data_IF_904686296213
#
_entry.id   IF_904686296213
#
_cell.length_a   1.000
_cell.length_b   1.000
_cell.length_c   1.000
_cell.angle_alpha   90.00
_cell.angle_beta   90.00
_cell.angle_gamma   90.00
#
_symmetry.space_group_name_H-M   'P 1'
#
loop_
_entity.id
_entity.type
_entity.pdbx_description
1 polymer ?
#
# COMPACT_ATOMS: atom_id res chain seq x y z
N UNK A 1 -21.28 -3.97 -11.21
CA UNK A 1 -22.43 -4.98 -10.58
C UNK A 1 -22.63 -6.01 -11.12
N UNK A 2 -23.03 -7.35 -11.09
CA UNK A 2 -22.92 -8.75 -11.36
C UNK A 2 -24.77 -8.38 -12.09
N UNK A 3 -25.05 -8.71 -13.11
CA UNK A 3 -26.71 -8.98 -13.58
C UNK A 3 -26.33 -9.94 -13.98
N UNK A 4 -27.35 -10.98 -13.73
CA UNK A 4 -27.74 -12.60 -14.32
C UNK A 4 -28.91 -12.00 -15.88
N UNK A 5 -28.47 -12.49 -16.47
CA UNK A 5 -29.45 -12.65 -18.09
C UNK A 5 -30.56 -13.15 -17.49
N UNK A 6 -31.90 -12.57 -17.63
CA UNK A 6 -33.67 -12.94 -17.52
C UNK A 6 -34.03 -13.58 -18.98
N UNK A 7 -33.49 -12.61 -19.58
CA UNK A 7 -34.61 -13.15 -21.14
C UNK A 7 -33.97 -14.27 -21.42
N UNK A 8 -33.13 -15.44 -21.08
CA UNK A 8 -32.70 -16.47 -21.44
C UNK A 8 -33.51 -17.36 -20.87
N UNK A 9 -34.92 -17.21 -20.23
CA UNK A 9 -35.67 -17.96 -19.41
C UNK A 9 -36.99 -18.18 -19.58
N UNK A 10 -37.21 -19.33 -20.12
CA UNK A 10 -39.02 -19.44 -20.35
C UNK A 10 -39.69 -19.63 -19.38
N UNK A 11 -38.91 -20.12 -18.32
CA UNK A 11 -39.73 -21.00 -16.88
C UNK A 11 -40.09 -19.55 -15.62
N UNK A 12 -41.28 -19.13 -15.70
CA UNK A 12 -41.42 -18.02 -15.22
C UNK A 12 -41.21 -18.17 -13.48
N UNK A 13 -41.03 -19.40 -13.15
CA UNK A 13 -40.39 -19.91 -11.94
C UNK A 13 -38.82 -19.18 -11.78
N UNK A 14 -37.89 -19.76 -12.90
CA UNK A 14 -36.64 -19.36 -13.13
C UNK A 14 -36.56 -17.87 -13.02
N UNK A 15 -37.01 -17.57 -13.77
CA UNK A 15 -37.07 -15.67 -14.28
C UNK A 15 -37.57 -15.12 -12.96
N UNK A 16 -38.45 -15.53 -11.68
CA UNK A 16 -38.13 -15.04 -10.58
C UNK A 16 -36.82 -15.36 -9.82
N UNK A 17 -36.65 -16.37 -9.97
CA UNK A 17 -35.34 -16.61 -9.17
C UNK A 17 -34.01 -15.78 -9.54
N UNK A 18 -33.60 -15.82 -10.77
CA UNK A 18 -32.46 -15.25 -11.78
C UNK A 18 -33.18 -13.53 -11.30
N UNK A 19 -33.77 -13.11 -11.21
CA UNK A 19 -34.43 -11.19 -10.83
C UNK A 19 -34.33 -11.30 -9.31
N UNK A 20 -34.77 -12.24 -8.36
CA UNK A 20 -34.22 -12.18 -7.19
C UNK A 20 -32.85 -12.28 -6.75
N UNK A 21 -31.94 -13.43 -7.64
CA UNK A 21 -30.69 -12.97 -7.33
C UNK A 21 -29.91 -11.59 -7.95
N UNK A 22 -30.50 -10.77 -8.94
CA UNK A 22 -29.90 -9.32 -9.24
C UNK A 22 -30.34 -8.53 -8.17
N UNK A 23 -31.90 -8.84 -7.19
CA UNK A 23 -32.25 -8.33 -6.44
C UNK A 23 -30.99 -8.37 -5.59
N UNK A 24 -31.10 -9.12 -5.11
CA UNK A 24 -29.94 -9.70 -3.86
C UNK A 24 -28.36 -9.13 -3.92
N UNK A 25 -28.11 -9.41 -5.08
CA UNK A 25 -26.55 -8.87 -5.33
C UNK A 25 -26.01 -7.30 -5.51
N UNK A 26 -27.27 -6.45 -5.86
CA UNK A 26 -27.27 -4.96 -6.24
C UNK A 26 -27.94 -4.22 -5.11
N UNK A 27 -28.46 -5.22 -3.64
CA UNK A 27 -28.94 -4.80 -2.27
C UNK A 27 -29.96 -3.95 -2.90
N UNK A 28 -31.09 -3.99 -3.77
CA UNK A 28 -32.31 -3.82 -3.75
C UNK A 28 -33.58 -5.17 -4.05
N UNK A 29 -33.32 -5.24 -2.39
CA UNK A 29 -34.31 -6.26 -2.11
C UNK A 29 -35.87 -5.55 -1.51
N UNK A 30 -36.67 -6.69 -1.82
CA UNK A 30 -37.77 -6.00 -1.61
C UNK A 30 -38.48 -6.98 -0.57
N UNK A 31 -38.73 -8.68 -0.48
CA UNK A 31 -38.89 -9.11 0.81
C UNK A 31 -38.54 -9.69 1.38
N UNK A 32 -36.64 -10.06 1.35
CA UNK A 32 -36.00 -10.75 1.94
C UNK A 32 -35.37 -9.17 3.23
N UNK A 33 -34.49 -10.02 4.14
CA UNK A 33 -33.62 -9.46 4.77
C UNK A 33 -32.06 -8.97 3.81
N UNK A 34 -31.78 -9.40 2.78
CA UNK A 34 -30.68 -8.93 2.72
C UNK A 34 -29.43 -9.84 2.38
N UNK A 35 -29.44 -11.12 3.30
CA UNK A 35 -28.62 -12.13 3.92
C UNK A 35 -28.27 -13.02 2.60
N UNK A 36 -26.97 -13.72 1.85
CA UNK A 36 -26.80 -14.25 0.58
C UNK A 36 -26.98 -15.63 1.23
N UNK A 37 -28.59 -16.40 1.26
CA UNK A 37 -28.53 -17.27 1.25
C UNK A 37 -29.71 -17.94 0.50
N UNK A 38 -29.85 -19.05 0.31
CA UNK A 38 -30.72 -20.04 0.00
C UNK A 38 -32.07 -19.31 -0.01
N UNK A 39 -32.00 -19.69 1.46
CA UNK A 39 -33.55 -19.40 2.42
C UNK A 39 -33.95 -17.93 1.24
N UNK A 40 -33.16 -17.05 1.88
CA UNK A 40 -33.49 -15.65 1.67
C UNK A 40 -33.95 -15.62 0.24
N UNK A 41 -33.40 -16.28 -0.80
CA UNK A 41 -33.30 -16.18 -2.51
C UNK A 41 -34.58 -16.80 -2.32
N UNK A 42 -34.99 -17.59 -1.86
CA UNK A 42 -36.70 -18.37 -1.88
C UNK A 42 -37.46 -17.44 -1.46
N UNK A 43 -37.16 -16.61 -0.26
CA UNK A 43 -38.06 -15.47 0.24
C UNK A 43 -38.85 -14.37 -0.78
N UNK A 44 -37.05 -13.76 -1.10
CA UNK A 44 -37.26 -12.60 -2.54
C UNK A 44 -37.61 -13.28 -3.65
N UNK A 45 -37.50 -14.34 -4.15
CA UNK A 45 -38.19 -14.83 -5.69
C UNK A 45 -39.72 -14.99 -5.16
N UNK A 46 -40.03 -14.77 -4.21
CA UNK A 46 -41.53 -15.84 -4.00
C UNK A 46 -42.12 -17.17 -4.42
N UNK A 47 -40.70 -17.84 -3.77
CA UNK A 47 -40.62 -19.67 -3.97
C UNK A 47 -40.75 -20.45 -3.12
N UNK A 48 -41.48 -21.38 -3.23
CA UNK A 48 -40.68 -22.22 -2.25
C UNK A 48 -39.32 -22.89 -2.60
N UNK A 49 -38.77 -23.19 -0.95
CA UNK A 49 -37.56 -23.46 -1.37
C UNK A 49 -37.07 -25.13 -2.10
N UNK A 50 -38.08 -26.01 -1.83
CA UNK A 50 -38.05 -27.04 -2.94
C UNK A 50 -37.64 -26.64 -4.14
N UNK A 51 -37.98 -25.56 -4.95
CA UNK A 51 -37.43 -25.41 -6.07
C UNK A 51 -36.08 -25.15 -6.56
N UNK A 52 -35.34 -24.71 -5.23
CA UNK A 52 -34.22 -24.89 -5.59
C UNK A 52 -33.29 -25.83 -4.91
N UNK A 53 -34.10 -26.73 -3.92
CA UNK A 53 -33.62 -28.14 -3.97
C UNK A 53 -33.66 -28.99 -4.43
N UNK A 54 -34.74 -29.14 -5.37
CA UNK A 54 -35.07 -29.93 -6.52
C UNK A 54 -35.62 -30.00 -7.43
N UNK A 55 -35.78 -28.93 -7.93
CA UNK A 55 -35.72 -28.64 -9.89
C UNK A 55 -34.97 -27.65 -10.56
N UNK A 56 -34.39 -26.81 -9.71
CA UNK A 56 -33.44 -25.26 -10.10
C UNK A 56 -32.03 -25.89 -9.30
N UNK A 57 -31.29 -26.91 -9.44
CA UNK A 57 -30.37 -27.16 -8.72
C UNK A 57 -29.53 -26.00 -9.26
N UNK A 58 -29.29 -26.34 -10.52
CA UNK A 58 -28.33 -24.86 -10.88
C UNK A 58 -28.39 -23.77 -10.14
N UNK A 59 -29.31 -23.37 -10.44
CA UNK A 59 -29.90 -22.06 -9.91
C UNK A 59 -28.95 -21.84 -8.76
N UNK A 60 -29.55 -22.61 -7.83
CA UNK A 60 -28.77 -22.81 -6.73
C UNK A 60 -27.22 -22.60 -6.51
N UNK A 61 -26.82 -23.88 -6.79
CA UNK A 61 -25.46 -23.41 -7.52
C UNK A 61 -24.94 -22.21 -7.66
N UNK A 62 -25.04 -21.82 -8.65
CA UNK A 62 -25.14 -20.15 -9.22
C UNK A 62 -24.83 -19.28 -8.58
N UNK A 63 -25.69 -19.50 -7.44
CA UNK A 63 -25.73 -18.65 -6.50
C UNK A 63 -25.06 -18.70 -5.57
N UNK A 64 -24.90 -19.80 -5.02
CA UNK A 64 -23.40 -20.11 -3.89
C UNK A 64 -22.26 -19.91 -4.47
N UNK A 65 -21.76 -20.39 -5.44
CA UNK A 65 -20.48 -19.56 -6.29
C UNK A 65 -20.52 -18.59 -6.44
N UNK A 66 -21.29 -17.52 -6.90
CA UNK A 66 -21.11 -16.42 -7.18
C UNK A 66 -21.07 -15.97 -5.57
N UNK A 67 -21.91 -16.01 -4.38
CA UNK A 67 -21.47 -15.60 -2.98
C UNK A 67 -20.61 -16.24 -2.34
N UNK A 68 -19.45 -17.47 -2.66
CA UNK A 68 -18.16 -17.63 -2.47
C UNK A 68 -17.29 -16.98 -3.15
N UNK A 69 -17.13 -16.54 -4.27
CA UNK A 69 -16.72 -16.09 -4.65
C UNK A 69 -16.29 -14.24 -4.46
N UNK A 70 -17.38 -13.43 -3.91
CA UNK A 70 -17.59 -12.54 -3.46
C UNK A 70 -16.89 -12.37 -2.36
N UNK A 71 -16.77 -13.48 -1.60
CA UNK A 71 -16.77 -13.84 0.12
C UNK A 71 -14.96 -13.55 -0.23
N UNK A 72 -14.34 -14.81 -1.26
CA UNK A 72 -13.47 -14.99 -1.45
C UNK A 72 -12.39 -13.38 -1.85
N UNK A 73 -13.26 -12.65 -3.04
CA UNK A 73 -13.01 -11.30 -3.35
C UNK A 73 -12.90 -10.24 -1.84
N UNK A 74 -13.35 -10.13 -1.36
CA UNK A 74 -13.97 -9.55 0.33
C UNK A 74 -12.35 -9.93 1.07
N UNK A 75 -12.39 -10.94 0.86
CA UNK A 75 -11.25 -11.57 1.68
C UNK A 75 -9.67 -10.81 1.38
N UNK A 76 -9.44 -11.64 -0.18
CA UNK A 76 -8.42 -10.77 -0.53
C UNK A 76 -8.15 -9.32 -0.23
N UNK A 77 -9.34 -8.63 -0.66
CA UNK A 77 -9.14 -7.16 -0.61
C UNK A 77 -8.97 -6.62 0.81
N UNK A 78 -9.08 -7.30 1.56
CA UNK A 78 -8.66 -7.26 2.92
C UNK A 78 -7.23 -7.67 3.28
N UNK A 79 -6.26 -8.47 2.41
CA UNK A 79 -5.56 -8.60 2.92
C UNK A 79 -4.67 -7.77 2.32
N UNK A 80 -4.88 -7.25 0.67
CA UNK A 80 -4.47 -6.27 -0.21
C UNK A 80 -4.48 -4.96 0.52
N UNK A 81 -4.94 -4.87 1.67
CA UNK A 81 -5.60 -3.43 2.00
C UNK A 81 -4.61 -3.91 3.76
N UNK A 82 -4.21 -4.85 4.07
CA UNK A 82 -3.48 -4.63 5.49
C UNK A 82 -1.81 -4.59 4.62
N UNK A 83 -1.47 -5.71 3.45
CA UNK A 83 -0.35 -5.49 3.02
C UNK A 83 0.13 -4.13 2.39
N UNK A 84 -0.88 -3.23 2.46
CA UNK A 84 -0.84 -1.71 1.50
C UNK A 84 -0.48 -1.12 3.15
N UNK A 85 -0.62 -1.42 4.11
CA UNK A 85 -0.38 -0.46 5.22
C UNK A 85 0.59 -0.69 6.03
N UNK A 86 1.46 -1.93 5.96
CA UNK A 86 2.97 -2.82 6.29
C UNK A 86 3.53 -1.84 5.47
N UNK A 87 3.18 -2.03 4.14
CA UNK A 87 4.13 -1.10 2.93
C UNK A 87 4.64 0.16 3.30
N UNK A 88 4.03 0.77 3.14
CA UNK A 88 3.41 2.66 3.73
C UNK A 88 4.34 2.54 5.33
N UNK A 89 4.17 1.42 6.11
CA UNK A 89 4.65 1.49 7.26
C UNK A 89 6.26 1.31 7.36
N UNK A 90 6.59 0.68 6.53
CA UNK A 90 8.21 0.41 6.03
C UNK A 90 8.84 1.51 4.92
N UNK A 91 8.28 2.00 4.18
CA UNK A 91 8.61 3.15 3.53
C UNK A 91 8.81 4.51 4.28
N UNK A 92 8.00 4.50 5.17
CA UNK A 92 7.85 5.40 6.26
C UNK A 92 9.26 5.30 6.80
N UNK A 93 9.42 4.34 7.81
CA UNK A 93 10.96 3.53 8.04
C UNK A 93 11.93 4.04 7.67
N UNK A 94 12.28 3.31 6.05
CA UNK A 94 13.33 3.78 5.27
C UNK A 94 13.45 4.98 5.14
N UNK A 95 12.20 6.03 4.64
CA UNK A 95 12.83 7.41 4.54
C UNK A 95 13.08 8.08 5.62
N UNK A 96 12.90 7.92 7.13
CA UNK A 96 13.36 8.15 8.29
C UNK A 96 14.98 8.26 8.64
N UNK A 97 14.60 6.66 7.81
CA UNK A 97 16.40 6.15 7.60
C UNK A 97 17.56 7.18 7.29
N UNK A 98 17.07 7.30 5.71
CA UNK A 98 17.75 8.21 4.65
C UNK A 98 18.01 9.33 5.43
N UNK A 99 17.10 10.05 5.73
CA UNK A 99 16.81 10.88 6.20
C UNK A 99 17.64 11.84 7.11
N UNK A 100 18.23 10.41 8.41
CA UNK A 100 19.25 10.20 9.24
C UNK A 100 20.50 9.89 8.80
N UNK A 101 20.64 9.50 7.63
CA UNK A 101 21.85 9.04 7.16
C UNK A 101 22.63 10.34 6.65
N UNK A 102 21.88 10.98 5.52
CA UNK A 102 22.12 12.13 5.20
C UNK A 102 22.75 13.12 5.95
N UNK A 103 21.94 13.59 7.55
CA UNK A 103 22.19 14.36 8.18
C UNK A 103 23.28 13.88 8.95
N UNK A 104 23.96 12.53 9.19
CA UNK A 104 25.32 12.03 9.42
C UNK A 104 26.48 12.57 8.69
N UNK A 105 26.20 11.93 7.38
CA UNK A 105 26.78 12.89 6.58
C UNK A 105 27.30 13.82 5.67
N UNK A 106 26.20 14.99 6.27
CA UNK A 106 26.57 16.45 6.68
C UNK A 106 27.45 17.03 7.29
N UNK A 107 27.06 16.21 8.73
CA UNK A 107 27.88 16.74 9.86
C UNK A 107 29.18 16.12 9.73
N UNK A 108 29.32 15.07 9.14
CA UNK A 108 30.96 14.53 8.84
C UNK A 108 31.47 15.46 7.93
N UNK A 109 30.95 15.99 6.71
CA UNK A 109 31.10 16.41 5.33
C UNK A 109 31.73 17.97 6.26
N UNK A 110 30.85 18.51 7.35
CA UNK A 110 31.08 19.86 7.95
C UNK A 110 32.29 19.76 8.58
N UNK A 111 32.68 18.66 9.65
CA UNK A 111 33.72 18.25 10.49
C UNK A 111 35.27 18.36 9.58
N UNK A 112 35.40 17.57 8.56
CA UNK A 112 35.80 17.46 7.77
C UNK A 112 36.43 18.47 6.91
N UNK A 113 35.46 19.66 6.36
CA UNK A 113 36.32 20.54 5.68
C UNK A 113 36.86 21.72 7.05
N UNK A 114 36.24 21.55 8.22
CA UNK A 114 36.91 22.84 9.42
C UNK A 114 38.50 21.73 9.19
N UNK A 115 38.86 20.94 9.78
CA UNK A 115 39.79 20.09 9.92
C UNK A 115 40.94 19.98 8.58
N UNK A 116 40.10 20.17 7.41
CA UNK A 116 40.74 21.00 6.64
C UNK A 116 41.19 22.08 6.06
N UNK A 117 40.45 22.97 7.02
CA UNK A 117 41.00 24.53 6.73
C UNK A 117 42.09 25.09 8.19
N UNK A 118 41.75 23.74 8.97
CA UNK A 118 42.81 23.85 10.24
C UNK A 118 43.76 23.47 9.90
N UNK A 119 44.25 22.23 9.27
CA UNK A 119 45.36 21.76 8.64
C UNK A 119 46.03 22.25 7.40
N UNK A 120 45.04 23.43 6.64
CA UNK A 120 45.63 24.09 5.94
C UNK A 120 46.14 25.43 6.82
N UNK A 121 45.68 26.12 7.56
CA UNK A 121 45.94 27.37 8.32
C UNK A 121 47.83 26.92 9.03
N UNK A 122 47.45 25.41 9.81
CA UNK A 122 48.92 25.00 10.48
C UNK A 122 50.29 24.96 9.31
N UNK A 123 49.88 24.08 8.35
CA UNK A 123 50.89 24.23 7.33
C UNK A 123 51.16 25.55 6.66
N UNK A 124 50.53 26.75 6.59
CA UNK A 124 50.92 27.86 6.23
C UNK A 124 51.48 28.45 7.42
N UNK A 125 51.23 28.23 8.84
CA UNK A 125 51.72 29.18 9.62
C UNK A 125 53.71 28.44 9.89
N UNK A 126 53.56 27.09 9.66
CA UNK A 126 55.09 26.11 9.74
C UNK A 126 55.70 26.73 8.86
N UNK A 127 55.36 27.25 7.13
CA UNK A 127 55.94 27.64 5.93
C UNK A 127 56.61 29.01 6.79
N UNK A 128 55.72 29.96 6.65
CA UNK A 128 56.53 31.08 7.87
C UNK A 128 57.82 30.79 8.65
N UNK A 129 57.05 30.33 9.79
CA UNK A 129 58.28 29.76 10.58
C UNK A 129 59.58 29.64 10.39
N UNK A 130 59.41 28.82 8.60
CA UNK A 130 60.71 28.32 8.18
C UNK A 130 61.36 29.04 7.27
N UNK A 131 60.99 30.56 7.33
CA UNK A 131 61.40 31.58 6.48
C UNK A 131 62.65 32.02 7.14
N UNK A 132 63.42 31.38 6.82
CA UNK A 132 65.42 31.57 7.68
C UNK A 132 65.27 33.24 7.00
N UNK A 133 65.01 35.01 7.99
CA UNK A 133 65.35 35.89 7.62
C UNK A 133 67.29 36.01 7.76
N UNK A 134 67.81 35.60 6.61
CA UNK A 134 68.96 36.22 6.63
C UNK A 134 69.27 37.74 7.58
N UNK A 135 70.01 37.98 8.67
CA UNK A 135 70.26 38.74 9.42
C UNK A 135 71.36 39.82 8.81
N UNK A 136 71.49 41.54 8.66
CA UNK A 136 72.45 41.67 8.33
C UNK A 136 73.91 42.29 9.28
N UNK A 137 74.83 41.73 8.29
CA UNK A 137 75.99 41.13 9.10
C UNK A 137 76.44 42.80 9.62
N UNK A 138 76.59 43.15 10.85
CA UNK A 138 77.33 44.34 11.03
C UNK A 138 78.72 44.62 10.57
N UNK A 139 79.02 45.61 9.92
CA UNK A 139 80.07 45.95 9.14
C UNK A 139 81.01 46.38 9.91
N UNK A 140 82.01 45.90 9.77
CA UNK A 140 83.45 45.49 10.34
C UNK A 140 83.88 47.02 10.55
N UNK A 141 84.03 47.81 11.55
CA UNK A 141 84.36 49.14 11.66
C UNK A 141 86.62 48.99 11.67
N UNK A 142 86.76 49.59 10.90
CA UNK A 142 88.18 49.58 10.22
C UNK A 142 88.62 50.74 11.16
N UNK A 143 90.11 50.63 11.66
CA UNK A 143 90.38 51.69 12.80
C UNK A 143 90.84 52.98 12.37
#
# INVERSE_FOLDING_TARGET
MTTFSIDDETDPVRRAIVAAMNRLFTGKVQRSSGRLNVCQLAIEADVKRWHLTHQHLDLKERFQAHVAQTESQKATHLQDADALTELQQKHAELQAHCRFLEARLHTYATALNLLSLENAALCGQDAEATKVRTLPRPSPHLP
#
